data_IF_454573666853
#
_entry.id   IF_454573666853
#
_cell.length_a   1.000
_cell.length_b   1.000
_cell.length_c   1.000
_cell.angle_alpha   90.00
_cell.angle_beta   90.00
_cell.angle_gamma   90.00
#
_symmetry.space_group_name_H-M   'P 1'
#
loop_
_entity.id
_entity.type
_entity.pdbx_description
1 polymer ?
#
# COMPACT_ATOMS: atom_id res chain seq x y z
N UNK A 1 -75.63 61.49 -8.71
CA UNK A 1 -74.65 60.96 -9.22
C UNK A 1 -73.52 61.50 -7.68
N UNK A 2 -73.13 60.28 -7.07
CA UNK A 2 -71.98 60.16 -5.96
C UNK A 2 -71.85 58.68 -6.03
N UNK A 3 -70.43 58.41 -6.32
CA UNK A 3 -69.72 56.95 -6.44
C UNK A 3 -69.89 55.89 -5.70
N UNK A 4 -70.58 54.42 -5.79
CA UNK A 4 -69.95 53.40 -5.05
C UNK A 4 -69.20 53.02 -4.83
N UNK A 5 -68.14 52.78 -3.60
CA UNK A 5 -66.63 52.68 -2.71
C UNK A 5 -66.52 51.36 -3.64
N UNK A 6 -65.89 50.95 -4.29
CA UNK A 6 -65.06 49.70 -4.98
C UNK A 6 -63.55 49.60 -3.98
N UNK A 7 -63.58 48.90 -3.15
CA UNK A 7 -62.61 48.37 -2.12
C UNK A 7 -62.33 47.24 -2.61
N UNK A 8 -60.97 47.48 -3.41
CA UNK A 8 -60.26 46.06 -3.72
C UNK A 8 -59.32 45.94 -2.90
N UNK A 9 -59.40 45.13 -2.63
CA UNK A 9 -58.40 44.11 -1.15
C UNK A 9 -57.32 43.67 -1.78
N UNK A 10 -56.21 44.29 -1.73
CA UNK A 10 -54.84 44.12 -1.60
C UNK A 10 -54.76 42.78 -1.03
N UNK A 11 -54.62 41.74 -1.94
CA UNK A 11 -53.53 40.45 -1.38
C UNK A 11 -51.95 40.80 -0.98
N UNK A 12 -51.81 40.94 -0.12
CA UNK A 12 -50.22 40.72 0.71
C UNK A 12 -49.51 39.31 0.52
N UNK A 13 -49.04 39.26 -0.57
CA UNK A 13 -48.67 38.18 -0.97
C UNK A 13 -47.17 38.04 0.28
N UNK A 14 -47.70 36.54 1.00
CA UNK A 14 -46.56 36.64 2.45
C UNK A 14 -45.50 35.50 1.25
N UNK A 15 -44.22 36.83 1.56
CA UNK A 15 -42.59 35.78 1.52
C UNK A 15 -42.23 34.68 2.22
N UNK A 16 -42.52 33.50 1.88
CA UNK A 16 -41.89 32.18 2.70
C UNK A 16 -40.94 32.55 2.92
N UNK A 17 -40.00 32.91 4.09
CA UNK A 17 -38.68 33.31 4.64
C UNK A 17 -38.58 31.47 5.26
N UNK A 18 -38.33 31.15 4.09
CA UNK A 18 -37.73 29.66 4.29
C UNK A 18 -36.33 28.47 3.92
N UNK A 19 -35.76 29.52 3.39
CA UNK A 19 -34.57 28.59 2.50
C UNK A 19 -33.40 30.01 2.98
N UNK A 20 -32.65 29.95 3.88
CA UNK A 20 -31.46 30.48 4.19
C UNK A 20 -30.54 29.44 3.33
N UNK A 21 -29.74 30.07 2.18
CA UNK A 21 -29.04 29.87 1.70
C UNK A 21 -27.70 29.76 2.56
N UNK A 22 -26.65 28.64 0.98
CA UNK A 22 -24.97 28.33 2.10
C UNK A 22 -24.54 29.79 1.29
N UNK A 23 -23.57 30.90 1.97
CA UNK A 23 -23.02 31.76 1.61
C UNK A 23 -21.50 31.26 1.12
N UNK A 24 -21.66 32.12 -0.50
CA UNK A 24 -20.26 32.21 -1.38
C UNK A 24 -19.26 31.98 0.07
N UNK A 25 -18.84 32.79 1.19
CA UNK A 25 -18.06 33.38 1.72
C UNK A 25 -17.80 31.59 2.55
N UNK A 26 -18.93 31.46 3.18
CA UNK A 26 -18.40 30.05 3.95
C UNK A 26 -18.03 29.04 3.24
N UNK A 27 -18.58 28.90 1.79
CA UNK A 27 -17.59 27.87 0.74
C UNK A 27 -16.14 28.30 0.58
N UNK A 28 -15.80 29.10 0.58
CA UNK A 28 -14.48 30.03 0.07
C UNK A 28 -13.51 28.92 1.67
N UNK A 29 -14.29 29.53 2.72
CA UNK A 29 -13.15 29.07 3.97
C UNK A 29 -13.27 27.81 3.47
N UNK A 30 -14.52 26.90 3.54
CA UNK A 30 -14.08 25.51 3.58
C UNK A 30 -13.09 24.44 2.70
N UNK A 31 -13.49 25.63 1.47
CA UNK A 31 -12.61 24.95 0.40
C UNK A 31 -11.07 25.13 0.99
N UNK A 32 -10.78 26.46 1.58
CA UNK A 32 -9.63 26.86 1.91
C UNK A 32 -8.83 25.80 2.90
N UNK A 33 -9.95 25.27 3.99
CA UNK A 33 -9.53 24.35 5.11
C UNK A 33 -8.96 23.38 4.63
N UNK A 34 -10.18 22.87 3.35
CA UNK A 34 -10.45 21.56 3.24
C UNK A 34 -8.82 21.07 1.88
N UNK A 35 -8.00 22.43 1.73
CA UNK A 35 -6.90 22.12 0.84
C UNK A 35 -5.80 22.08 1.20
N UNK A 36 -5.59 22.44 2.61
CA UNK A 36 -4.56 22.24 3.42
C UNK A 36 -4.70 20.97 4.04
N UNK A 37 -5.90 20.64 4.19
CA UNK A 37 -5.56 19.69 5.23
C UNK A 37 -5.16 18.28 3.93
N UNK A 38 -5.76 18.14 2.54
CA UNK A 38 -5.87 17.51 1.11
C UNK A 38 -4.11 17.37 0.85
N UNK A 39 -3.68 18.65 0.84
CA UNK A 39 -1.94 18.86 0.79
C UNK A 39 -0.86 18.13 1.81
N UNK A 40 -1.57 17.79 3.12
CA UNK A 40 -0.63 16.91 3.81
C UNK A 40 -1.18 15.38 3.97
N UNK A 41 -2.68 15.61 3.79
CA UNK A 41 -2.98 13.99 4.00
C UNK A 41 -2.57 13.06 2.72
N UNK A 42 -2.54 13.91 1.33
CA UNK A 42 -2.64 13.04 0.03
C UNK A 42 -1.50 12.05 0.04
N UNK A 43 -0.39 12.88 0.55
CA UNK A 43 1.16 12.43 0.29
C UNK A 43 1.22 11.16 1.32
N UNK A 44 0.69 11.28 2.34
CA UNK A 44 0.63 10.58 3.72
C UNK A 44 0.03 9.26 3.34
N UNK A 45 -1.14 9.28 2.27
CA UNK A 45 -2.38 8.39 2.33
C UNK A 45 -2.05 7.21 1.09
N UNK A 46 -1.03 8.08 0.35
CA UNK A 46 -0.03 7.52 -0.79
C UNK A 46 0.69 7.03 -0.39
N UNK A 47 1.99 6.92 0.32
CA UNK A 47 2.61 6.32 1.07
C UNK A 47 2.18 5.20 2.12
N UNK A 48 1.03 5.16 2.56
CA UNK A 48 0.38 3.90 3.56
C UNK A 48 -0.11 3.15 2.24
N UNK A 49 -0.71 3.58 1.08
CA UNK A 49 -1.28 2.66 0.08
C UNK A 49 0.13 1.81 -0.42
N UNK A 50 0.83 2.39 -0.58
CA UNK A 50 2.17 1.90 -1.27
C UNK A 50 2.66 0.41 0.29
N UNK A 51 3.02 0.82 0.85
CA UNK A 51 3.36 0.38 1.93
C UNK A 51 2.07 -0.98 2.00
N UNK A 52 0.84 -1.01 1.95
CA UNK A 52 0.00 -2.25 2.04
C UNK A 52 -0.17 -2.70 0.77
N UNK A 53 0.25 -2.63 -0.57
CA UNK A 53 0.79 -2.96 -1.85
C UNK A 53 2.33 -4.35 -1.61
N UNK A 54 2.94 -3.53 -0.89
CA UNK A 54 4.09 -4.24 -0.47
C UNK A 54 4.16 -5.56 0.62
N UNK A 55 2.89 -4.75 1.31
CA UNK A 55 2.83 -5.73 2.65
C UNK A 55 2.13 -7.18 1.86
N UNK A 56 1.24 -7.06 0.95
CA UNK A 56 0.52 -8.26 -0.27
C UNK A 56 1.61 -8.71 -0.79
N UNK A 57 2.72 -8.35 -1.31
CA UNK A 57 3.45 -9.16 -1.66
C UNK A 57 4.79 -10.23 -1.04
N UNK A 58 4.99 -9.09 0.48
CA UNK A 58 5.56 -9.86 1.07
C UNK A 58 4.15 -11.23 1.98
N UNK A 59 3.12 -11.38 1.89
CA UNK A 59 2.47 -12.79 1.82
C UNK A 59 3.27 -13.99 2.07
N UNK A 60 3.69 -13.93 0.49
CA UNK A 60 4.45 -14.89 -0.45
C UNK A 60 5.76 -15.30 -0.09
N UNK A 61 6.50 -14.17 0.94
CA UNK A 61 7.61 -14.57 1.68
C UNK A 61 7.22 -15.43 2.74
N UNK A 62 6.35 -15.19 3.32
CA UNK A 62 6.27 -16.09 4.25
C UNK A 62 5.30 -17.83 3.65
N UNK A 63 5.31 -17.89 2.54
CA UNK A 63 5.14 -19.64 2.37
C UNK A 63 6.46 -19.88 1.65
N UNK A 64 7.02 -19.26 0.95
CA UNK A 64 8.59 -19.40 0.28
C UNK A 64 9.34 -19.81 1.28
N UNK A 65 9.75 -18.72 2.84
CA UNK A 65 10.08 -19.26 3.85
C UNK A 65 10.05 -20.71 4.17
N UNK A 66 8.80 -20.60 4.15
CA UNK A 66 8.13 -22.51 4.94
C UNK A 66 8.71 -23.33 4.14
N UNK A 67 8.60 -23.03 2.59
CA UNK A 67 8.72 -24.14 1.28
C UNK A 67 10.58 -24.41 1.64
N UNK A 68 11.32 -23.42 2.11
CA UNK A 68 12.49 -23.93 2.08
C UNK A 68 13.09 -24.15 3.61
N UNK A 69 12.38 -24.21 4.79
CA UNK A 69 12.43 -24.80 6.07
C UNK A 69 12.22 -26.38 5.73
N UNK A 70 11.32 -26.54 5.11
CA UNK A 70 10.56 -28.05 4.52
C UNK A 70 11.52 -28.94 4.31
N UNK A 71 11.92 -28.19 3.00
CA UNK A 71 13.08 -28.84 1.89
C UNK A 71 14.49 -29.41 3.05
N UNK A 72 14.94 -27.95 3.93
CA UNK A 72 16.02 -28.05 4.81
C UNK A 72 15.67 -29.29 6.18
N UNK A 73 14.86 -29.63 6.37
CA UNK A 73 14.47 -30.70 7.40
C UNK A 73 14.40 -31.88 6.90
N UNK A 74 13.64 -31.90 5.64
CA UNK A 74 13.93 -33.26 5.07
C UNK A 74 15.27 -33.37 4.06
N UNK A 75 16.20 -32.80 3.08
CA UNK A 75 17.60 -32.99 3.31
C UNK A 75 18.26 -32.94 3.80
N UNK A 76 18.44 -32.15 4.54
CA UNK A 76 19.68 -32.03 5.99
C UNK A 76 20.31 -30.88 5.47
N UNK A 77 19.82 -30.41 4.46
CA UNK A 77 21.37 -29.58 3.82
C UNK A 77 20.67 -28.53 2.54
N UNK A 78 20.53 -27.38 2.52
CA UNK A 78 20.64 -26.19 1.74
C UNK A 78 21.29 -26.13 0.12
N UNK A 79 20.59 -27.19 -0.30
CA UNK A 79 21.32 -26.75 -2.00
C UNK A 79 19.61 -25.97 -2.70
N UNK A 80 19.76 -24.96 -2.98
CA UNK A 80 18.67 -24.18 -2.97
C UNK A 80 18.40 -24.73 -4.77
N UNK A 81 17.14 -25.46 -5.08
CA UNK A 81 17.00 -25.68 -6.05
C UNK A 81 14.63 -25.45 -5.77
N UNK A 82 14.85 -24.19 -6.78
CA UNK A 82 13.95 -24.03 -6.56
C UNK A 82 12.46 -24.86 -7.03
N UNK A 83 12.89 -25.73 -8.20
CA UNK A 83 11.91 -26.88 -8.19
C UNK A 83 11.99 -28.01 -7.48
N UNK A 84 12.99 -28.07 -6.73
CA UNK A 84 12.76 -28.90 -6.05
C UNK A 84 12.19 -28.88 -4.66
N UNK A 85 12.41 -27.66 -4.47
CA UNK A 85 11.21 -26.76 -3.19
C UNK A 85 9.90 -26.45 -3.54
N UNK A 86 9.83 -26.88 -4.75
CA UNK A 86 8.09 -26.41 -5.28
C UNK A 86 8.11 -24.78 -5.15
N UNK A 87 9.16 -24.13 -5.41
CA UNK A 87 8.45 -22.88 -5.19
C UNK A 87 8.11 -21.88 -6.56
N UNK A 88 6.79 -21.30 -6.06
CA UNK A 88 6.12 -20.62 -7.03
C UNK A 88 6.70 -18.97 -7.56
N UNK A 89 8.00 -18.67 -8.28
CA UNK A 89 8.71 -17.84 -8.19
C UNK A 89 8.19 -16.68 -9.13
N UNK A 90 7.05 -17.33 -10.10
CA UNK A 90 6.57 -15.92 -10.95
C UNK A 90 6.12 -14.95 -10.94
N UNK A 91 5.74 -14.08 -11.66
CA UNK A 91 5.52 -12.53 -11.28
C UNK A 91 4.17 -12.60 -11.64
N UNK A 92 2.95 -13.51 -11.76
CA UNK A 92 1.71 -13.78 -12.20
C UNK A 92 1.09 -13.42 -10.32
N UNK A 93 1.94 -13.65 -9.88
CA UNK A 93 1.09 -14.07 -7.87
C UNK A 93 0.76 -12.94 -8.00
N UNK A 94 1.29 -10.97 -8.01
CA UNK A 94 1.04 -10.35 -7.92
C UNK A 94 1.32 -9.11 -9.16
N UNK A 95 0.15 -8.54 -9.05
CA UNK A 95 0.89 -7.15 -10.49
C UNK A 95 1.56 -6.12 -9.30
N UNK A 96 1.91 -6.25 -8.78
CA UNK A 96 3.07 -5.52 -7.76
C UNK A 96 4.11 -6.68 -7.89
N UNK A 97 4.14 -7.57 -8.18
CA UNK A 97 5.76 -7.71 -8.62
C UNK A 97 6.07 -7.55 -10.46
N UNK A 98 7.02 -6.91 -9.92
CA UNK A 98 7.84 -6.60 -11.82
C UNK A 98 9.05 -7.75 -12.23
N UNK A 99 8.64 -8.77 -12.27
CA UNK A 99 9.49 -9.79 -13.18
C UNK A 99 9.50 -11.07 -11.83
N UNK A 100 10.06 -11.85 -12.54
CA UNK A 100 10.40 -12.90 -11.84
C UNK A 100 10.89 -13.28 -9.94
N UNK A 101 10.76 -13.53 -8.99
CA UNK A 101 11.29 -13.57 -8.14
C UNK A 101 12.95 -14.21 -8.01
N UNK A 102 13.42 -13.36 -7.90
CA UNK A 102 15.30 -14.02 -7.71
C UNK A 102 15.16 -14.75 -6.28
N UNK A 103 16.07 -16.09 -6.56
CA UNK A 103 16.05 -17.10 -5.60
C UNK A 103 17.67 -17.61 -5.26
N UNK A 104 18.40 -16.49 -4.54
CA UNK A 104 20.04 -16.92 -4.59
C UNK A 104 20.40 -17.70 -3.52
N UNK A 105 21.75 -18.58 -3.75
CA UNK A 105 22.45 -18.55 -1.90
C UNK A 105 23.55 -19.10 -2.11
N UNK A 106 24.23 -18.93 -0.89
CA UNK A 106 25.99 -19.09 -0.83
C UNK A 106 25.82 -20.22 0.38
N UNK A 107 27.36 -21.07 0.30
CA UNK A 107 27.38 -22.27 1.63
C UNK A 107 27.76 -21.52 2.62
N UNK A 108 29.04 -20.11 2.52
CA UNK A 108 29.78 -19.72 3.77
C UNK A 108 29.24 -18.21 4.16
N UNK A 109 28.37 -18.37 5.31
CA UNK A 109 27.60 -18.88 5.63
C UNK A 109 26.34 -19.39 4.74
N UNK A 110 26.00 -20.97 5.26
CA UNK A 110 25.30 -21.01 4.50
C UNK A 110 23.78 -19.98 4.42
N UNK A 111 22.96 -19.26 3.76
CA UNK A 111 21.79 -18.57 3.18
C UNK A 111 21.24 -18.47 1.73
N UNK A 112 19.94 -18.50 2.14
CA UNK A 112 19.29 -17.78 1.03
C UNK A 112 19.09 -16.55 1.06
N UNK A 113 18.64 -15.92 -0.54
CA UNK A 113 18.24 -15.03 -0.10
C UNK A 113 17.01 -14.74 -1.65
N UNK A 114 15.96 -14.22 -0.72
CA UNK A 114 14.60 -14.14 -2.03
C UNK A 114 14.37 -12.62 -2.28
N UNK A 115 14.68 -12.35 -3.80
CA UNK A 115 14.36 -11.11 -4.09
C UNK A 115 13.19 -10.58 -4.74
N UNK A 116 12.11 -10.20 -4.22
CA UNK A 116 10.95 -9.80 -4.76
C UNK A 116 11.15 -7.82 -5.48
N UNK A 117 11.20 -8.45 -6.55
CA UNK A 117 10.88 -7.13 -7.45
C UNK A 117 9.80 -6.54 -7.87
N UNK A 118 10.12 -5.08 -7.26
CA UNK A 118 8.34 -4.17 -7.07
C UNK A 118 8.20 -3.26 -7.99
N UNK A 119 6.95 -3.56 -8.56
CA UNK A 119 6.38 -2.92 -9.82
C UNK A 119 5.15 -1.88 -9.44
N UNK A 120 4.55 -1.44 -10.02
CA UNK A 120 3.26 -0.80 -9.90
C UNK A 120 2.20 -0.24 -8.76
N UNK A 121 3.81 0.36 -7.87
CA UNK A 121 3.24 0.70 -6.46
C UNK A 121 3.03 1.90 -6.48
N UNK A 122 2.75 3.21 -7.30
CA UNK A 122 2.57 4.43 -7.16
C UNK A 122 3.32 5.48 -7.60
N UNK A 123 3.10 6.31 -6.51
CA UNK A 123 4.37 7.95 -7.33
C UNK A 123 5.76 7.46 -7.17
N UNK A 124 6.01 5.90 -6.51
CA UNK A 124 7.47 5.57 -5.86
C UNK A 124 8.15 5.70 -7.68
N UNK A 125 8.96 6.67 -7.95
CA UNK A 125 9.93 6.95 -9.27
C UNK A 125 10.79 5.64 -9.41
N UNK A 126 10.52 4.84 -9.78
CA UNK A 126 11.70 3.64 -10.45
C UNK A 126 11.50 2.56 -9.63
N UNK A 127 10.52 1.88 -9.20
CA UNK A 127 10.52 0.50 -8.35
C UNK A 127 11.91 -0.31 -7.75
N UNK A 128 11.86 -0.64 -6.91
CA UNK A 128 12.77 -1.24 -5.64
C UNK A 128 12.84 -2.68 -5.49
N UNK A 129 13.22 -3.14 -4.71
CA UNK A 129 13.48 -4.74 -3.92
C UNK A 129 13.03 -4.64 -2.69
N UNK A 130 12.52 -5.69 -2.57
CA UNK A 130 12.78 -6.20 -1.19
C UNK A 130 13.18 -7.60 -0.94
N UNK A 131 14.79 -8.25 -0.27
CA UNK A 131 15.40 -8.84 -0.11
C UNK A 131 15.16 -9.78 0.94
N UNK A 132 14.76 -10.88 1.15
CA UNK A 132 14.45 -11.69 2.44
C UNK A 132 15.07 -12.56 2.67
N UNK A 133 16.31 -12.55 3.25
CA UNK A 133 17.83 -13.50 3.79
C UNK A 133 17.79 -14.41 4.68
N UNK A 134 17.72 -15.56 4.48
CA UNK A 134 17.77 -16.54 5.90
C UNK A 134 19.08 -17.09 5.84
N UNK A 135 19.61 -16.85 6.86
CA UNK A 135 21.34 -17.59 7.46
C UNK A 135 20.74 -18.56 8.50
N UNK A 136 21.21 -19.69 7.79
CA UNK A 136 21.29 -21.27 9.16
C UNK A 136 21.96 -20.98 9.90
N UNK A 137 21.53 -21.53 10.97
CA UNK A 137 22.43 -21.62 12.40
C UNK A 137 21.90 -22.96 12.70
N UNK A 138 22.49 -23.58 13.74
CA UNK A 138 22.40 -24.74 14.59
C UNK A 138 21.50 -25.09 14.64
N UNK A 139 20.61 -24.07 15.14
CA UNK A 139 18.87 -24.01 15.77
C UNK A 139 17.45 -24.17 14.59
N UNK A 140 18.22 -23.73 13.54
CA UNK A 140 17.15 -23.44 12.37
C UNK A 140 17.88 -22.14 11.18
N UNK A 141 16.72 -21.48 10.80
CA UNK A 141 16.95 -19.97 9.87
C UNK A 141 16.50 -18.80 10.42
N UNK A 142 17.83 -18.14 10.87
CA UNK A 142 17.49 -16.91 11.32
C UNK A 142 16.76 -15.98 9.77
N UNK A 143 15.84 -15.38 9.92
CA UNK A 143 14.93 -14.46 8.55
C UNK A 143 15.59 -13.09 8.76
N UNK A 144 15.75 -12.38 7.70
CA UNK A 144 15.88 -10.93 7.43
C UNK A 144 15.21 -10.45 6.23
N UNK A 145 14.12 -9.40 6.62
CA UNK A 145 14.27 -8.56 5.55
C UNK A 145 14.01 -6.97 5.53
N UNK A 146 15.67 -6.96 5.63
CA UNK A 146 15.94 -5.26 5.53
C UNK A 146 16.71 -4.88 4.62
N UNK A 147 17.21 -6.11 3.72
CA UNK A 147 17.74 -5.60 1.89
C UNK A 147 17.17 -5.20 1.63
N UNK A 148 17.62 -5.16 -0.01
CA UNK A 148 17.19 -5.02 -0.83
C UNK A 148 16.91 -3.25 -1.25
N UNK A 149 16.61 -2.34 -2.27
CA UNK A 149 16.40 -1.09 -2.61
C UNK A 149 15.16 -0.32 -2.45
N UNK A 150 13.93 -1.07 -2.09
CA UNK A 150 13.27 -0.11 -1.98
C UNK A 150 13.16 0.78 -0.54
N UNK A 151 12.96 1.99 -0.83
CA UNK A 151 12.60 3.16 0.43
C UNK A 151 12.31 3.11 1.62
N UNK A 152 12.97 3.11 2.58
CA UNK A 152 12.06 3.10 4.07
C UNK A 152 11.10 3.17 4.39
N UNK A 153 10.53 4.38 3.77
CA UNK A 153 9.35 5.10 3.70
C UNK A 153 8.01 4.25 3.29
N UNK A 154 8.22 3.38 2.61
CA UNK A 154 7.46 2.39 1.76
C UNK A 154 7.49 1.00 2.26
N UNK A 155 8.36 0.62 3.00
CA UNK A 155 8.97 -0.91 3.85
C UNK A 155 7.44 -0.43 4.74
N UNK A 156 6.89 -1.75 5.22
CA UNK A 156 6.25 -2.68 6.21
C UNK A 156 7.59 -2.61 7.76
N UNK A 157 6.75 -2.11 8.66
CA UNK A 157 7.65 -2.18 10.28
C UNK A 157 8.41 -3.50 10.67
N UNK A 158 8.24 -4.42 9.73
CA UNK A 158 9.03 -5.75 9.57
C UNK A 158 10.07 -5.35 9.60
N UNK A 159 10.19 -5.03 7.93
CA UNK A 159 11.49 -4.95 6.61
C UNK A 159 11.99 -3.50 6.92
N UNK A 160 12.07 -2.77 7.77
CA UNK A 160 13.26 -1.49 7.83
C UNK A 160 13.91 -1.59 8.32
N UNK A 161 15.22 -1.40 7.73
CA UNK A 161 16.86 -1.29 8.16
C UNK A 161 16.90 -0.71 9.21
#
# INVERSE_FOLDING_TARGET
MQEGTHKTKEKRQEFRKGQSGFTLLELVIVVAIAGILAAIAIPSYRNYMTRSKVSEVLTFASSDRQRVMEYFVEQGDLVVNPEGMGLNLTSDRSQYLDGETKVRAAADPLRVVFVYNLGGLGPTDGEGTIEYEGILKDSGVLWSCTGGSLPAKYRPPACRP
#
